data_IF_222129210399
#
_entry.id   IF_222129210399
#
_cell.length_a   1.000
_cell.length_b   1.000
_cell.length_c   1.000
_cell.angle_alpha   90.00
_cell.angle_beta   90.00
_cell.angle_gamma   90.00
#
_symmetry.space_group_name_H-M   'P 1'
#
loop_
_entity.id
_entity.type
_entity.pdbx_description
1 polymer ?
#
# COMPACT_ATOMS: atom_id res chain seq x y z
N UNK A 1 0.65 65.04 -78.07
CA UNK A 1 0.87 64.11 -78.40
C UNK A 1 2.14 62.65 -78.14
N UNK A 2 3.31 63.37 -78.16
CA UNK A 2 4.58 62.61 -77.76
C UNK A 2 4.85 62.93 -75.41
N UNK A 3 3.72 64.09 -75.50
CA UNK A 3 4.20 63.89 -73.76
C UNK A 3 3.06 63.18 -73.17
N UNK A 4 1.89 63.05 -73.68
CA UNK A 4 1.24 62.25 -73.31
C UNK A 4 1.46 60.45 -73.24
N UNK A 5 2.18 60.06 -74.28
CA UNK A 5 2.55 59.05 -74.82
C UNK A 5 3.86 58.47 -73.73
N UNK A 6 4.46 59.48 -73.24
CA UNK A 6 5.55 59.49 -72.59
C UNK A 6 5.12 59.09 -70.74
N UNK A 7 4.33 60.16 -70.44
CA UNK A 7 2.83 60.19 -68.85
C UNK A 7 2.44 58.57 -68.83
N UNK A 8 1.93 58.45 -70.42
CA UNK A 8 1.51 56.93 -69.83
C UNK A 8 1.90 55.77 -69.75
N UNK A 9 3.56 55.64 -70.64
CA UNK A 9 4.51 54.57 -70.28
C UNK A 9 5.08 54.99 -69.09
N UNK A 10 5.19 55.92 -68.41
CA UNK A 10 5.85 55.74 -67.38
C UNK A 10 5.00 55.85 -65.89
N UNK A 11 3.20 56.01 -66.48
CA UNK A 11 2.14 55.40 -64.93
C UNK A 11 2.20 53.82 -65.18
N UNK A 12 2.32 53.26 -66.65
CA UNK A 12 2.38 51.63 -66.60
C UNK A 12 3.69 51.12 -66.06
N UNK A 13 5.01 51.90 -65.95
CA UNK A 13 6.01 51.15 -65.38
C UNK A 13 5.80 51.07 -64.00
N UNK A 14 5.63 52.71 -63.41
CA UNK A 14 5.14 52.42 -62.07
C UNK A 14 4.01 51.79 -61.30
N UNK A 15 2.90 51.38 -62.13
CA UNK A 15 1.87 50.25 -62.24
C UNK A 15 2.86 48.79 -61.60
N UNK A 16 3.55 48.65 -62.87
CA UNK A 16 3.89 47.29 -62.32
C UNK A 16 4.93 47.30 -61.38
N UNK A 17 5.99 48.28 -61.08
CA UNK A 17 6.73 48.30 -59.90
C UNK A 17 6.04 48.09 -58.74
N UNK A 18 4.79 48.72 -58.56
CA UNK A 18 3.87 48.61 -57.60
C UNK A 18 3.56 46.71 -57.20
N UNK A 19 3.01 46.54 -58.29
CA UNK A 19 2.57 45.04 -58.77
C UNK A 19 3.86 44.46 -57.96
N UNK A 20 5.18 44.45 -58.44
CA UNK A 20 6.19 43.79 -58.05
C UNK A 20 6.32 43.76 -56.76
N UNK A 21 6.78 44.90 -56.09
CA UNK A 21 6.77 45.41 -54.47
C UNK A 21 5.91 44.66 -53.60
N UNK A 22 4.65 44.60 -53.83
CA UNK A 22 3.34 44.12 -53.66
C UNK A 22 3.39 42.38 -53.22
N UNK A 23 4.04 41.54 -54.44
CA UNK A 23 4.39 40.50 -54.68
C UNK A 23 5.13 40.28 -53.86
N UNK A 24 6.39 40.47 -53.79
CA UNK A 24 7.66 40.84 -52.67
C UNK A 24 7.51 40.67 -51.48
N UNK A 25 6.25 41.31 -51.05
CA UNK A 25 5.68 41.61 -49.57
C UNK A 25 4.64 40.78 -49.36
N UNK A 26 4.14 40.14 -50.07
CA UNK A 26 3.50 39.05 -50.04
C UNK A 26 4.36 37.44 -49.91
N UNK A 27 5.12 37.47 -50.21
CA UNK A 27 6.22 36.33 -50.37
C UNK A 27 7.38 37.19 -48.88
N UNK A 28 7.28 37.84 -48.73
CA UNK A 28 8.43 38.09 -47.49
C UNK A 28 7.67 37.56 -45.76
N UNK A 29 6.01 37.92 -45.60
CA UNK A 29 4.85 37.94 -45.46
C UNK A 29 4.55 36.14 -44.82
N UNK A 30 4.31 35.51 -46.10
CA UNK A 30 4.64 34.23 -46.43
C UNK A 30 5.33 33.16 -45.71
N UNK A 31 6.75 33.98 -45.78
CA UNK A 31 8.02 33.15 -45.29
C UNK A 31 8.34 33.05 -44.28
N UNK A 32 7.49 34.63 -43.03
CA UNK A 32 7.60 34.90 -41.99
C UNK A 32 6.54 34.04 -41.31
N UNK A 33 5.36 34.23 -41.33
CA UNK A 33 4.28 33.24 -41.42
C UNK A 33 5.09 31.70 -41.22
N UNK A 34 5.70 30.98 -41.77
CA UNK A 34 5.90 29.77 -42.21
C UNK A 34 7.24 29.28 -41.67
N UNK A 35 8.40 30.35 -40.90
CA UNK A 35 8.92 30.13 -39.92
C UNK A 35 8.72 30.20 -38.71
N UNK A 36 7.74 30.69 -38.23
CA UNK A 36 7.39 31.53 -37.27
C UNK A 36 6.16 30.12 -36.65
N UNK A 37 5.48 29.50 -38.02
CA UNK A 37 5.16 28.39 -37.72
C UNK A 37 6.21 27.28 -37.43
N UNK A 38 6.94 27.03 -38.00
CA UNK A 38 8.25 26.09 -38.07
C UNK A 38 8.95 26.13 -36.20
N UNK A 39 8.96 27.20 -36.24
CA UNK A 39 9.73 27.22 -34.88
C UNK A 39 8.64 26.76 -33.51
N UNK A 40 7.43 26.95 -33.64
CA UNK A 40 6.62 26.49 -32.79
C UNK A 40 6.08 25.15 -32.83
N UNK A 41 5.83 24.66 -34.27
CA UNK A 41 6.03 23.52 -34.44
C UNK A 41 7.71 22.18 -33.60
N UNK A 42 8.52 22.81 -33.87
CA UNK A 42 10.41 22.66 -32.86
C UNK A 42 9.94 22.58 -31.73
N UNK A 43 9.40 23.53 -30.93
CA UNK A 43 8.97 24.05 -29.50
C UNK A 43 8.03 23.17 -28.83
N UNK A 44 6.81 22.73 -29.52
CA UNK A 44 6.18 21.47 -29.33
C UNK A 44 6.50 20.32 -29.11
N UNK A 45 7.21 19.66 -29.73
CA UNK A 45 8.18 18.68 -30.64
C UNK A 45 8.91 18.06 -29.28
N UNK A 46 10.24 19.24 -28.51
CA UNK A 46 10.76 19.19 -28.02
C UNK A 46 9.93 19.22 -26.09
N UNK A 47 9.03 20.04 -26.16
CA UNK A 47 8.30 19.56 -25.03
C UNK A 47 7.73 18.51 -24.77
N UNK A 48 6.90 17.89 -25.81
CA UNK A 48 6.54 15.90 -25.86
C UNK A 48 7.86 15.28 -25.37
N UNK A 49 8.91 15.67 -26.02
CA UNK A 49 10.09 14.55 -25.80
C UNK A 49 10.25 14.55 -24.51
N UNK A 50 10.79 15.98 -23.89
CA UNK A 50 10.51 16.22 -22.21
C UNK A 50 9.67 15.09 -21.79
N UNK A 51 8.33 15.87 -21.69
CA UNK A 51 7.54 15.08 -21.39
C UNK A 51 7.46 13.33 -21.30
N UNK A 52 7.29 13.09 -22.52
CA UNK A 52 7.62 11.46 -22.68
C UNK A 52 8.72 10.86 -21.65
N UNK A 53 9.50 11.42 -21.56
CA UNK A 53 11.12 11.64 -21.49
C UNK A 53 10.71 11.23 -19.39
N UNK A 54 10.14 12.45 -18.93
CA UNK A 54 9.42 12.69 -17.80
C UNK A 54 8.54 11.06 -17.40
N UNK A 55 7.51 11.26 -17.85
CA UNK A 55 6.95 10.10 -17.68
C UNK A 55 7.62 8.37 -17.61
N UNK A 56 8.05 7.90 -18.46
CA UNK A 56 9.45 7.13 -18.21
C UNK A 56 9.56 7.11 -17.33
N UNK A 57 10.91 7.84 -16.91
CA UNK A 57 11.31 8.11 -15.45
C UNK A 57 10.27 7.78 -13.71
N UNK A 58 9.54 8.49 -14.24
CA UNK A 58 8.58 8.13 -13.21
C UNK A 58 7.69 6.42 -13.36
N UNK A 59 7.38 5.99 -14.77
CA UNK A 59 7.13 4.43 -14.52
C UNK A 59 8.39 3.55 -14.16
N UNK A 60 9.74 4.08 -14.54
CA UNK A 60 11.22 3.25 -13.64
C UNK A 60 10.76 3.47 -12.03
N UNK A 61 10.86 4.52 -11.75
CA UNK A 61 10.66 4.85 -10.16
C UNK A 61 9.20 4.12 -9.50
N UNK A 62 8.68 3.82 -10.11
CA UNK A 62 7.49 3.34 -10.01
C UNK A 62 7.27 1.93 -9.44
N UNK A 63 7.97 1.36 -10.29
CA UNK A 63 8.94 0.13 -11.04
C UNK A 63 9.19 -0.26 -9.71
N UNK A 64 10.31 0.59 -9.31
CA UNK A 64 11.67 -0.14 -8.35
C UNK A 64 10.88 0.54 -6.85
N UNK A 65 10.21 1.11 -6.66
CA UNK A 65 9.40 1.51 -5.68
C UNK A 65 8.76 0.05 -5.18
N UNK A 66 7.71 -0.46 -6.36
CA UNK A 66 6.97 -1.82 -6.02
C UNK A 66 7.89 -3.17 -5.40
N UNK A 67 8.94 -3.10 -6.11
CA UNK A 67 9.91 -4.21 -6.19
C UNK A 67 10.46 -4.32 -5.01
N UNK A 68 11.08 -2.73 -4.27
CA UNK A 68 11.54 -2.32 -3.38
C UNK A 68 10.26 -2.71 -2.14
N UNK A 69 9.30 -2.51 -2.61
CA UNK A 69 7.99 -3.10 -1.38
C UNK A 69 7.82 -5.01 -1.00
N UNK A 70 7.78 -5.16 -2.21
CA UNK A 70 7.60 -6.62 -2.07
C UNK A 70 9.08 -6.78 -1.47
N UNK A 71 10.01 -6.75 -2.11
CA UNK A 71 11.51 -7.18 -1.19
C UNK A 71 11.13 -7.29 0.27
N UNK A 72 11.24 -6.03 0.46
CA UNK A 72 11.36 -6.04 2.02
C UNK A 72 10.18 -6.54 2.81
N UNK A 73 9.04 -6.92 2.28
CA UNK A 73 7.99 -7.71 2.67
C UNK A 73 8.26 -9.40 3.35
N UNK A 74 8.94 -9.75 1.77
CA UNK A 74 9.52 -10.89 2.01
C UNK A 74 10.67 -11.17 3.11
N UNK A 75 11.29 -10.29 2.84
CA UNK A 75 12.27 -10.19 3.72
C UNK A 75 12.14 -10.33 5.58
N UNK A 76 11.09 -9.21 5.78
CA UNK A 76 10.48 -9.17 6.89
C UNK A 76 10.19 -10.32 7.40
N UNK A 77 9.08 -11.06 6.71
CA UNK A 77 8.55 -12.50 6.86
C UNK A 77 9.25 -13.70 6.46
N UNK A 78 10.71 -13.56 6.32
CA UNK A 78 11.86 -14.41 6.18
C UNK A 78 12.27 -14.67 7.32
N UNK A 79 12.92 -12.92 8.03
CA UNK A 79 13.14 -12.64 9.13
C UNK A 79 12.42 -13.47 10.55
N UNK A 80 11.23 -13.32 10.44
CA UNK A 80 10.11 -13.58 11.34
C UNK A 80 10.16 -14.93 11.66
N UNK A 81 10.07 -16.00 9.98
CA UNK A 81 9.93 -16.88 10.09
C UNK A 81 11.45 -17.74 10.94
N UNK A 82 12.62 -17.54 10.40
CA UNK A 82 14.39 -17.85 11.36
C UNK A 82 13.89 -17.22 12.62
N UNK A 83 13.35 -16.48 13.08
CA UNK A 83 13.27 -16.37 14.76
C UNK A 83 12.33 -17.41 15.40
N UNK A 84 11.08 -17.48 14.69
CA UNK A 84 10.82 -18.48 15.55
C UNK A 84 11.25 -19.83 15.09
N UNK A 85 11.86 -20.45 14.11
CA UNK A 85 12.75 -21.71 13.53
C UNK A 85 13.93 -21.84 14.70
N UNK A 86 14.61 -20.59 15.12
CA UNK A 86 15.74 -20.50 16.06
C UNK A 86 15.15 -20.70 17.60
N UNK A 87 14.55 -20.46 17.67
CA UNK A 87 13.57 -20.51 19.11
C UNK A 87 12.91 -22.23 19.01
N UNK A 88 12.42 -22.58 18.04
CA UNK A 88 11.72 -24.23 18.27
C UNK A 88 13.61 -24.76 18.28
N UNK A 89 14.23 -24.85 17.56
CA UNK A 89 15.21 -25.61 17.39
C UNK A 89 15.85 -25.55 19.18
N UNK A 90 16.00 -24.17 19.24
CA UNK A 90 16.38 -24.11 20.35
C UNK A 90 15.40 -24.85 21.83
N UNK A 91 14.22 -24.77 21.53
CA UNK A 91 13.68 -25.69 22.25
C UNK A 91 13.63 -27.26 22.22
N UNK A 92 13.92 -27.69 21.10
CA UNK A 92 14.20 -28.85 20.79
C UNK A 92 15.39 -29.33 21.24
N UNK A 93 16.19 -28.50 20.66
CA UNK A 93 17.65 -29.47 21.67
C UNK A 93 17.98 -29.34 22.89
N UNK A 94 16.97 -28.36 23.71
CA UNK A 94 16.46 -28.45 25.50
C UNK A 94 16.10 -29.83 25.51
N UNK A 95 14.76 -30.09 24.88
CA UNK A 95 14.55 -31.15 25.00
C UNK A 95 15.11 -32.74 24.72
N UNK A 96 16.03 -32.92 23.76
CA UNK A 96 16.54 -33.84 23.19
C UNK A 96 18.14 -33.81 24.16
N UNK A 97 18.62 -32.86 25.31
CA UNK A 97 19.64 -32.93 26.04
C UNK A 97 18.80 -33.51 27.33
N UNK A 98 17.29 -33.20 27.42
CA UNK A 98 16.85 -33.87 28.91
C UNK A 98 17.07 -35.76 28.50
N UNK A 99 16.95 -35.91 27.20
CA UNK A 99 16.42 -37.18 26.97
C UNK A 99 17.59 -37.66 27.02
N UNK A 100 18.49 -37.41 26.67
CA UNK A 100 20.57 -37.90 26.62
C UNK A 100 20.78 -38.62 27.88
N UNK A 101 20.07 -37.99 29.17
CA UNK A 101 20.56 -38.32 30.21
C UNK A 101 19.66 -39.48 30.40
N UNK A 102 20.07 -41.18 31.14
CA UNK A 102 20.00 -42.47 31.26
C UNK A 102 18.59 -41.92 32.99
N UNK A 103 19.36 -41.27 33.45
CA UNK A 103 18.71 -41.21 35.31
C UNK A 103 17.69 -40.08 34.82
N UNK A 104 18.00 -39.21 33.83
CA UNK A 104 16.23 -37.38 33.82
C UNK A 104 15.62 -37.73 32.56
N UNK A 105 15.42 -39.11 31.96
CA UNK A 105 14.00 -38.97 31.02
C UNK A 105 12.88 -38.71 31.77
N UNK A 106 12.22 -36.94 31.58
CA UNK A 106 11.09 -36.79 31.86
C UNK A 106 9.88 -37.75 31.98
N UNK A 107 9.75 -38.57 32.84
CA UNK A 107 8.66 -39.50 33.18
C UNK A 107 7.38 -39.30 32.06
N UNK A 108 7.29 -39.90 31.41
CA UNK A 108 6.16 -38.79 30.04
C UNK A 108 5.07 -38.71 30.97
N UNK A 109 4.63 -38.49 32.11
CA UNK A 109 4.09 -38.34 33.40
C UNK A 109 3.97 -36.89 33.03
N UNK A 110 5.77 -36.09 33.04
CA UNK A 110 5.65 -34.96 33.83
C UNK A 110 5.49 -34.16 32.29
N UNK A 111 6.09 -34.50 31.25
CA UNK A 111 5.48 -33.33 29.61
C UNK A 111 4.13 -33.67 29.71
N UNK A 112 3.31 -34.56 29.66
CA UNK A 112 2.26 -34.83 29.78
C UNK A 112 1.03 -33.98 30.76
N UNK A 113 1.52 -34.13 32.13
CA UNK A 113 1.31 -33.10 32.94
C UNK A 113 1.29 -31.50 32.88
N UNK A 114 2.32 -31.06 32.34
CA UNK A 114 2.76 -29.55 31.75
C UNK A 114 1.80 -29.46 30.43
N UNK A 115 1.50 -30.47 29.86
CA UNK A 115 0.24 -30.70 28.74
C UNK A 115 -0.50 -30.30 28.95
N UNK A 116 -1.26 -31.23 29.72
CA UNK A 116 -2.79 -31.19 30.65
C UNK A 116 -3.14 -29.82 31.28
N UNK A 117 -2.08 -29.32 31.96
CA UNK A 117 -2.07 -27.68 32.71
C UNK A 117 -1.82 -26.66 31.82
N UNK A 118 -1.07 -26.57 30.46
CA UNK A 118 -1.51 -25.83 29.56
C UNK A 118 -3.20 -25.82 28.79
N UNK A 119 -3.30 -27.22 28.73
CA UNK A 119 -5.11 -26.96 28.24
C UNK A 119 -5.92 -26.74 29.04
N UNK A 120 -5.61 -27.02 30.55
CA UNK A 120 -6.76 -26.52 31.72
C UNK A 120 -6.17 -24.94 31.70
N UNK A 121 -5.45 -24.58 31.47
CA UNK A 121 -4.72 -23.26 31.26
C UNK A 121 -5.56 -22.20 30.54
N UNK A 122 -5.61 -22.81 29.17
CA UNK A 122 -6.38 -22.36 27.84
C UNK A 122 -7.84 -22.14 27.99
N UNK A 123 -8.49 -23.27 28.89
CA UNK A 123 -9.95 -23.85 28.97
C UNK A 123 -10.68 -22.95 30.31
N UNK A 124 -9.90 -22.30 30.65
CA UNK A 124 -10.02 -21.02 32.31
C UNK A 124 -10.48 -19.70 31.80
N UNK A 125 -10.71 -19.51 32.12
CA UNK A 125 -11.79 -17.88 32.58
C UNK A 125 -10.39 -17.27 32.61
N UNK A 126 -10.11 -16.01 31.87
CA UNK A 126 -8.41 -14.99 31.91
C UNK A 126 -9.02 -13.90 33.00
N UNK A 127 -10.79 -13.74 33.11
CA UNK A 127 -10.92 -12.61 34.36
C UNK A 127 -10.69 -13.32 35.57
N UNK A 128 -11.00 -14.38 36.33
CA UNK A 128 -11.33 -15.04 37.55
C UNK A 128 -9.80 -16.19 37.64
N UNK A 129 -9.30 -16.53 36.63
CA UNK A 129 -8.49 -18.13 36.52
C UNK A 129 -9.07 -19.27 37.05
N UNK A 130 -10.24 -19.07 37.40
CA UNK A 130 -10.77 -20.36 38.03
C UNK A 130 -12.30 -20.78 37.42
N UNK A 131 -13.10 -20.01 36.55
CA UNK A 131 -14.07 -20.84 36.21
C UNK A 131 -13.43 -21.53 34.67
N UNK A 132 -14.34 -22.34 33.83
CA UNK A 132 -14.24 -22.59 32.39
C UNK A 132 -14.66 -21.74 31.66
N UNK A 133 -14.31 -21.67 30.90
CA UNK A 133 -15.18 -20.38 29.44
C UNK A 133 -16.59 -21.27 29.12
N UNK A 134 -17.12 -20.26 29.53
CA UNK A 134 -18.84 -20.74 28.45
C UNK A 134 -19.64 -19.56 28.12
N UNK A 135 -18.91 -18.45 27.80
CA UNK A 135 -19.87 -17.06 27.27
C UNK A 135 -18.66 -16.84 25.87
N UNK A 136 -19.36 -16.26 24.82
CA UNK A 136 -18.49 -15.35 23.87
C UNK A 136 -19.28 -14.39 23.89
N UNK A 137 -18.13 -13.41 23.80
CA UNK A 137 -18.81 -11.26 23.59
C UNK A 137 -18.89 -11.39 22.06
N UNK A 138 -19.80 -11.19 21.07
CA UNK A 138 -20.35 -11.31 19.61
C UNK A 138 -19.45 -10.17 19.49
N UNK A 139 -19.69 -9.06 19.57
CA UNK A 139 -18.56 -8.11 19.39
C UNK A 139 -17.08 -8.32 18.80
N UNK A 140 -16.25 -8.31 19.58
CA UNK A 140 -15.47 -9.20 20.07
C UNK A 140 -14.57 -10.57 20.23
N UNK A 141 -15.54 -11.57 19.90
CA UNK A 141 -15.44 -12.72 20.09
C UNK A 141 -14.05 -13.31 21.57
N UNK A 142 -14.60 -12.49 22.22
CA UNK A 142 -13.53 -12.58 23.32
C UNK A 142 -14.52 -13.64 24.28
N UNK A 143 -13.35 -15.04 24.70
CA UNK A 143 -14.23 -15.84 25.75
C UNK A 143 -14.19 -16.06 27.28
N UNK A 144 -15.28 -15.92 28.14
CA UNK A 144 -14.81 -15.71 29.52
C UNK A 144 -16.19 -16.80 30.05
N UNK A 145 -15.95 -16.74 31.45
CA UNK A 145 -16.86 -17.07 31.91
C UNK A 145 -18.01 -16.59 32.35
N UNK A 146 -19.54 -16.97 32.57
CA UNK A 146 -20.74 -16.54 32.39
C UNK A 146 -20.61 -15.45 33.61
N UNK A 147 -20.34 -15.49 34.79
CA UNK A 147 -20.22 -15.06 35.79
C UNK A 147 -19.34 -13.94 35.48
N UNK A 148 -18.27 -13.93 34.94
CA UNK A 148 -17.66 -12.26 34.89
C UNK A 148 -18.32 -11.62 34.23
N UNK A 149 -19.57 -12.18 33.31
CA UNK A 149 -19.67 -11.71 31.87
C UNK A 149 -20.92 -10.65 32.52
N UNK A 150 -21.77 -11.77 33.56
CA UNK A 150 -22.80 -11.15 34.33
C UNK A 150 -22.31 -10.11 35.27
N UNK A 151 -21.36 -10.26 35.41
CA UNK A 151 -20.99 -9.06 36.75
C UNK A 151 -20.62 -8.13 36.02
N UNK A 152 -19.82 -7.89 35.23
CA UNK A 152 -19.35 -6.90 34.42
C UNK A 152 -20.58 -5.96 33.45
N UNK A 153 -21.44 -7.16 33.06
CA UNK A 153 -22.73 -6.48 33.11
C UNK A 153 -23.47 -5.51 33.91
N UNK A 154 -24.60 -6.29 34.66
CA UNK A 154 -24.82 -6.09 35.96
C UNK A 154 -24.24 -4.63 37.11
N UNK A 155 -23.09 -4.32 36.72
CA UNK A 155 -22.09 -3.39 37.18
C UNK A 155 -22.08 -2.26 36.39
N UNK A 156 -23.03 -2.16 35.38
CA UNK A 156 -22.53 -1.17 34.02
C UNK A 156 -21.34 -0.91 33.69
N UNK A 157 -19.80 -2.07 34.43
CA UNK A 157 -18.92 -2.51 33.37
C UNK A 157 -19.32 -2.75 31.93
N UNK A 158 -19.95 -2.72 30.76
CA UNK A 158 -20.28 -3.08 30.17
C UNK A 158 -19.35 -3.42 29.10
N UNK A 159 -18.14 -3.77 29.08
CA UNK A 159 -17.02 -3.58 28.22
C UNK A 159 -16.13 -4.98 28.34
N UNK A 160 -15.56 -5.24 27.47
CA UNK A 160 -14.70 -6.81 27.21
C UNK A 160 -13.78 -6.39 28.24
N UNK A 161 -13.33 -7.68 28.92
CA UNK A 161 -12.41 -7.34 30.01
C UNK A 161 -10.68 -7.38 29.27
N UNK A 162 -10.45 -8.01 28.09
CA UNK A 162 -9.61 -7.96 27.17
C UNK A 162 -8.97 -6.88 25.93
N UNK A 163 -10.01 -6.31 25.48
CA UNK A 163 -10.17 -5.29 24.60
C UNK A 163 -11.20 -3.78 24.61
N UNK A 164 -11.61 -4.00 26.20
CA UNK A 164 -12.38 -2.70 26.36
C UNK A 164 -13.80 -2.23 25.05
N UNK A 165 -13.48 -3.23 24.35
CA UNK A 165 -15.02 -3.03 23.45
C UNK A 165 -16.35 -2.97 24.16
N UNK A 166 -17.20 -2.25 23.94
CA UNK A 166 -18.42 -2.52 24.54
C UNK A 166 -19.58 -3.42 24.09
N UNK A 167 -20.17 -3.80 24.81
CA UNK A 167 -20.99 -4.62 24.44
C UNK A 167 -22.49 -4.42 25.39
N UNK A 168 -23.49 -4.82 24.74
CA UNK A 168 -25.03 -4.78 25.33
C UNK A 168 -25.91 -6.51 25.67
N UNK A 169 -26.96 -6.11 26.05
CA UNK A 169 -27.74 -7.37 26.59
C UNK A 169 -28.25 -8.69 25.37
N UNK A 170 -27.47 -8.09 24.10
CA UNK A 170 -27.77 -9.10 23.08
C UNK A 170 -26.29 -9.39 22.71
N UNK A 171 -25.11 -8.56 23.62
CA UNK A 171 -23.84 -8.59 23.25
C UNK A 171 -22.98 -10.02 23.42
N UNK A 172 -23.63 -11.01 24.06
CA UNK A 172 -22.93 -12.55 24.82
C UNK A 172 -24.04 -13.52 24.64
N UNK A 173 -23.23 -14.72 24.69
CA UNK A 173 -23.99 -16.08 24.03
C UNK A 173 -22.77 -16.90 25.17
N UNK A 174 -23.80 -17.78 25.61
CA UNK A 174 -23.57 -18.55 26.36
C UNK A 174 -22.99 -19.77 25.26
N UNK A 175 -21.62 -20.30 25.40
CA UNK A 175 -21.26 -21.55 24.72
C UNK A 175 -20.58 -22.81 24.87
N UNK A 176 -21.08 -23.74 24.59
CA UNK A 176 -20.59 -24.80 25.32
C UNK A 176 -18.80 -25.94 24.70
N UNK A 177 -17.79 -25.68 25.85
CA UNK A 177 -16.62 -25.91 25.29
C UNK A 177 -16.33 -27.20 26.04
N UNK A 178 -16.35 -28.22 25.14
CA UNK A 178 -16.72 -30.02 26.49
C UNK A 178 -15.85 -30.10 27.07
#
# INVERSE_FOLDING_TARGET
MAAEKKSKAELEDLRQRLKDLEDKEKKENKKMADEYASRKIRAVEELKAQLELAQKKLHDFWDEIEENSVTKEKDMFNFKLNISRSLDISRLQRNLEMTKKPDNVPKCDEILMEEIEDYKACLTCPCCNVRKKDVVLTKCFHVFCFDCVKTCYDTHQSKCPKCNAAFDASGFHRIYIG
#
